data_IF_471447778215
#
_entry.id   IF_471447778215
#
_cell.length_a   1.000
_cell.length_b   1.000
_cell.length_c   1.000
_cell.angle_alpha   90.00
_cell.angle_beta   90.00
_cell.angle_gamma   90.00
#
_symmetry.space_group_name_H-M   'P 1'
#
loop_
_entity.id
_entity.type
_entity.pdbx_description
1 polymer ?
#
# COMPACT_ATOMS: atom_id res chain seq x y z
N UNK A 1 -8.80 -21.25 -3.71
CA UNK A 1 -8.21 -19.86 -3.79
C UNK A 1 -8.82 -18.94 -3.83
N UNK A 2 -9.32 -18.16 -4.03
CA UNK A 2 -10.11 -17.04 -4.04
C UNK A 2 -9.26 -16.29 -4.82
N UNK A 3 -10.25 -15.75 -6.34
CA UNK A 3 -10.42 -15.13 -7.01
C UNK A 3 -11.03 -13.88 -7.19
N UNK A 4 -10.79 -12.54 -7.25
CA UNK A 4 -12.28 -11.91 -7.72
C UNK A 4 -11.77 -11.83 -9.43
N UNK A 5 -12.95 -10.81 -9.47
CA UNK A 5 -13.11 -10.89 -11.33
C UNK A 5 -13.15 -9.24 -11.31
N UNK A 6 -12.53 -8.42 -12.14
CA UNK A 6 -12.52 -7.00 -12.52
C UNK A 6 -12.76 -6.97 -14.01
N UNK A 7 -13.97 -6.54 -14.65
CA UNK A 7 -13.58 -6.43 -15.80
C UNK A 7 -13.17 -7.83 -16.77
N UNK A 8 -12.30 -9.01 -16.45
CA UNK A 8 -12.16 -10.09 -17.10
C UNK A 8 -10.83 -10.06 -16.48
N UNK A 9 -10.32 -9.38 -15.87
CA UNK A 9 -8.50 -9.88 -14.76
C UNK A 9 -9.12 -10.94 -13.50
N UNK A 10 -8.32 -11.18 -13.20
CA UNK A 10 -8.24 -12.40 -12.11
C UNK A 10 -7.60 -11.71 -11.09
N UNK A 11 -7.97 -11.26 -9.99
CA UNK A 11 -7.19 -10.78 -8.63
C UNK A 11 -7.11 -11.76 -7.79
N UNK A 12 -5.91 -12.15 -7.40
CA UNK A 12 -5.82 -12.91 -6.39
C UNK A 12 -5.81 -12.63 -5.24
N UNK A 13 -6.42 -12.85 -4.30
CA UNK A 13 -6.29 -12.15 -2.55
C UNK A 13 -5.94 -13.69 -1.56
N UNK A 14 -5.86 -13.56 -0.44
CA UNK A 14 -6.02 -14.00 1.18
C UNK A 14 -6.42 -13.06 1.52
N UNK A 15 -7.26 -14.17 2.97
CA UNK A 15 -7.50 -13.68 3.90
C UNK A 15 -7.59 -14.39 5.15
N UNK A 16 -7.34 -13.63 6.46
CA UNK A 16 -6.65 -13.95 7.49
C UNK A 16 -7.00 -13.76 8.71
N UNK A 17 -7.43 -14.54 9.61
CA UNK A 17 -8.22 -14.21 10.84
C UNK A 17 -9.91 -13.87 11.01
N UNK A 18 -10.28 -13.23 11.77
CA UNK A 18 -11.87 -13.18 11.87
C UNK A 18 -12.27 -12.12 12.72
N UNK A 19 -12.66 -10.87 12.43
CA UNK A 19 -13.11 -9.65 13.04
C UNK A 19 -13.59 -8.54 11.80
N UNK A 20 -13.48 -7.06 12.27
CA UNK A 20 -13.77 -6.58 11.02
C UNK A 20 -12.65 -6.45 10.34
N UNK A 21 -12.95 -6.12 9.03
CA UNK A 21 -12.30 -6.82 7.75
C UNK A 21 -11.57 -5.56 7.63
N UNK A 22 -9.82 -5.97 7.54
CA UNK A 22 -9.21 -4.60 7.02
C UNK A 22 -8.21 -5.00 5.82
N UNK A 23 -8.63 -4.53 4.44
CA UNK A 23 -7.85 -4.48 3.03
C UNK A 23 -6.91 -3.46 2.99
N UNK A 24 -5.94 -4.29 2.18
CA UNK A 24 -4.24 -4.12 2.21
C UNK A 24 -4.39 -3.86 0.41
N UNK A 25 -3.74 -2.22 0.61
CA UNK A 25 -3.99 -2.15 -1.15
C UNK A 25 -2.04 -1.88 -1.13
N UNK A 26 -1.59 -2.72 -2.11
CA UNK A 26 0.18 -2.69 -1.93
C UNK A 26 0.49 -1.23 -3.65
N UNK A 27 1.57 -1.34 -2.70
CA UNK A 27 2.56 0.27 -3.69
C UNK A 27 2.77 -0.45 -5.10
N UNK A 28 3.31 0.71 -5.83
CA UNK A 28 3.81 0.09 -7.13
C UNK A 28 4.76 -0.98 -7.52
N UNK A 29 4.01 -1.94 -8.50
CA UNK A 29 4.79 -2.83 -8.39
C UNK A 29 5.38 -4.20 -6.93
N UNK A 30 4.90 -3.69 -6.00
CA UNK A 30 5.40 -4.52 -4.86
C UNK A 30 4.16 -5.60 -4.75
N UNK A 31 4.45 -7.08 -4.47
CA UNK A 31 3.85 -7.64 -4.02
C UNK A 31 3.33 -7.73 -2.48
N UNK A 32 2.43 -8.95 -2.45
CA UNK A 32 1.80 -8.88 -0.95
C UNK A 32 2.79 -9.35 0.47
N UNK A 33 4.41 -9.35 0.08
CA UNK A 33 5.01 -9.86 0.81
C UNK A 33 4.91 -8.41 1.51
N UNK A 34 4.71 -6.98 1.29
CA UNK A 34 5.32 -5.80 1.78
C UNK A 34 3.79 -5.66 3.14
N UNK A 35 2.98 -6.38 3.41
CA UNK A 35 2.36 -6.58 3.99
C UNK A 35 2.48 -7.75 5.67
N UNK A 36 3.54 -8.87 5.10
CA UNK A 36 4.23 -9.54 6.15
C UNK A 36 3.98 -8.99 7.62
N UNK A 37 4.78 -8.15 8.16
CA UNK A 37 4.67 -7.03 9.32
C UNK A 37 3.25 -6.97 10.07
N UNK A 38 2.46 -6.30 9.02
CA UNK A 38 1.05 -6.17 9.11
C UNK A 38 0.02 -7.12 9.46
N UNK A 39 0.76 -8.13 8.35
CA UNK A 39 -0.39 -9.38 8.72
C UNK A 39 0.17 -10.15 10.08
N UNK A 40 0.95 -10.30 10.52
CA UNK A 40 1.44 -10.72 11.49
C UNK A 40 1.16 -10.00 13.31
N UNK A 41 0.41 -8.57 13.09
CA UNK A 41 -0.03 -8.00 13.98
C UNK A 41 -1.62 -8.20 13.87
N UNK A 42 -2.05 -8.08 12.86
CA UNK A 42 -3.82 -8.14 12.86
C UNK A 42 -4.60 -8.93 12.17
N UNK A 43 -3.85 -10.51 11.85
CA UNK A 43 -4.40 -11.41 11.47
C UNK A 43 -4.83 -12.45 13.01
N UNK A 44 -6.00 -12.38 13.33
CA UNK A 44 -6.63 -12.52 14.51
C UNK A 44 -7.77 -12.11 15.02
N UNK A 45 -7.18 -10.64 15.34
CA UNK A 45 -8.43 -9.93 15.97
C UNK A 45 -9.09 -9.14 14.98
N UNK A 46 -8.65 -8.75 13.77
CA UNK A 46 -9.14 -8.26 12.74
C UNK A 46 -8.92 -9.38 11.54
N UNK A 47 -9.79 -9.16 10.20
CA UNK A 47 -10.04 -10.31 9.05
C UNK A 47 -9.05 -9.34 8.14
N UNK A 48 -8.18 -9.65 8.05
CA UNK A 48 -6.93 -9.29 7.13
C UNK A 48 -7.19 -10.10 5.73
N UNK A 49 -7.42 -9.01 4.68
CA UNK A 49 -7.26 -8.89 3.14
C UNK A 49 -6.50 -8.48 2.53
N UNK A 50 -5.65 -9.33 2.05
CA UNK A 50 -4.20 -8.93 1.35
C UNK A 50 -4.81 -9.74 -0.24
N UNK A 51 -4.65 -8.77 -1.26
CA UNK A 51 -4.78 -9.06 -2.74
C UNK A 51 -3.22 -8.48 -3.42
N UNK A 52 -2.86 -9.34 -4.39
CA UNK A 52 -2.08 -8.77 -5.36
C UNK A 52 -2.95 -7.93 -6.31
N UNK A 53 -1.57 -6.98 -6.25
CA UNK A 53 -2.37 -5.77 -7.04
C UNK A 53 -2.64 -6.18 -8.60
N UNK A 54 -3.15 -5.92 -9.60
CA UNK A 54 -2.74 -6.38 -10.72
C UNK A 54 -1.11 -6.64 -11.50
N UNK A 55 -0.64 -7.65 -12.02
CA UNK A 55 0.60 -7.17 -12.61
C UNK A 55 1.56 -7.97 -11.46
N UNK A 56 1.24 -8.13 -10.20
CA UNK A 56 1.85 -8.59 -8.99
C UNK A 56 1.26 -10.44 -8.67
N UNK A 57 2.51 -11.17 -7.94
CA UNK A 57 1.99 -12.17 -7.63
C UNK A 57 1.18 -13.07 -8.05
N UNK A 58 0.24 -13.48 -7.81
CA UNK A 58 -0.84 -14.43 -9.06
C UNK A 58 -1.80 -13.50 -9.36
N UNK A 59 -1.86 -12.25 -9.58
CA UNK A 59 -3.23 -11.79 -10.19
C UNK A 59 -3.01 -11.58 -11.34
N UNK A 60 -3.74 -11.42 -12.81
CA UNK A 60 -3.50 -11.11 -13.96
C UNK A 60 -2.94 -9.67 -14.13
N UNK A 61 -1.63 -9.29 -15.39
CA UNK A 61 -1.31 -8.73 -16.17
C UNK A 61 -2.19 -6.88 -15.73
N UNK A 62 -1.77 -6.20 -16.10
CA UNK A 62 -3.05 -4.62 -15.56
C UNK A 62 -2.79 -4.52 -17.65
N UNK A 63 -3.99 -4.12 -17.84
CA UNK A 63 -4.28 -3.40 -19.12
C UNK A 63 -3.27 -2.31 -19.55
N UNK A 64 -3.16 -1.68 -20.63
CA UNK A 64 -2.29 -0.77 -20.67
C UNK A 64 -2.71 1.11 -20.51
N UNK A 65 -4.20 0.86 -20.19
CA UNK A 65 -4.61 1.81 -19.30
C UNK A 65 -5.36 2.03 -18.08
N UNK A 66 -4.40 1.31 -17.47
CA UNK A 66 -4.92 0.55 -15.95
C UNK A 66 -4.65 2.67 -15.13
N UNK A 67 -5.67 2.51 -14.17
CA UNK A 67 -5.63 4.32 -13.74
C UNK A 67 -5.55 3.80 -12.03
N UNK A 68 -5.47 5.03 -10.98
CA UNK A 68 -5.83 4.73 -9.85
C UNK A 68 -7.84 4.07 -9.36
N UNK A 69 -8.50 4.64 -10.40
CA UNK A 69 -9.75 4.10 -10.26
C UNK A 69 -10.15 2.73 -10.97
N UNK A 70 -9.32 2.24 -11.78
CA UNK A 70 -9.02 0.68 -11.88
C UNK A 70 -8.86 -0.15 -11.05
N UNK A 71 -8.00 0.10 -10.23
CA UNK A 71 -7.34 -0.20 -8.88
C UNK A 71 -8.47 0.29 -8.02
N UNK A 72 -9.14 0.93 -7.64
CA UNK A 72 -9.99 1.12 -7.17
C UNK A 72 -11.29 -0.03 -6.72
N UNK A 73 -12.25 -0.14 -8.08
CA UNK A 73 -12.69 -1.21 -8.50
C UNK A 73 -11.90 -2.36 -8.49
N UNK A 74 -10.76 -2.74 -8.30
CA UNK A 74 -10.54 -3.92 -7.78
C UNK A 74 -10.60 -3.82 -6.60
N UNK A 75 -10.23 -3.25 -5.76
CA UNK A 75 -10.33 -3.16 -4.37
C UNK A 75 -12.01 -3.67 -4.39
N UNK A 76 -12.68 -3.01 -4.86
CA UNK A 76 -14.18 -3.19 -4.48
C UNK A 76 -14.35 -4.80 -5.22
N UNK A 77 -13.99 -5.31 -6.29
CA UNK A 77 -14.28 -6.57 -6.82
C UNK A 77 -13.83 -7.29 -5.79
N UNK A 78 -12.26 -7.54 -5.29
CA UNK A 78 -12.30 -8.45 -3.89
C UNK A 78 -13.34 -8.09 -3.05
N UNK A 79 -13.74 -6.86 -2.46
CA UNK A 79 -14.66 -6.77 -1.10
C UNK A 79 -16.04 -7.43 -1.82
N UNK A 80 -15.95 -7.43 -2.84
CA UNK A 80 -17.50 -8.21 -3.04
C UNK A 80 -17.61 -9.61 -3.52
N UNK A 81 -16.71 -10.38 -3.99
CA UNK A 81 -16.13 -11.80 -3.85
C UNK A 81 -15.83 -12.51 -2.97
N UNK A 82 -15.13 -11.68 -1.79
CA UNK A 82 -15.24 -12.19 -0.10
C UNK A 82 -16.35 -12.24 0.34
N UNK A 83 -17.61 -11.08 0.26
CA UNK A 83 -18.50 -11.11 0.81
C UNK A 83 -18.47 -9.96 1.50
N UNK A 84 -17.26 -9.17 1.92
CA UNK A 84 -17.44 -8.13 3.07
C UNK A 84 -18.17 -6.76 2.60
N UNK A 85 -18.88 -5.69 3.18
CA UNK A 85 -19.65 -4.65 2.46
C UNK A 85 -18.64 -3.65 2.73
N UNK A 86 -18.09 -3.16 4.19
CA UNK A 86 -17.08 -2.21 4.19
C UNK A 86 -15.89 -2.74 5.03
N UNK A 87 -14.98 -2.17 5.07
CA UNK A 87 -13.53 -2.32 5.68
C UNK A 87 -12.48 -0.99 5.78
N UNK A 88 -12.17 -0.97 6.92
CA UNK A 88 -10.42 -0.20 7.22
C UNK A 88 -9.76 -0.82 6.18
N UNK A 89 -8.74 0.24 5.85
CA UNK A 89 -8.59 0.25 4.43
C UNK A 89 -7.18 0.73 4.57
N UNK A 90 -5.65 -0.32 4.48
CA UNK A 90 -4.49 0.15 4.58
C UNK A 90 -3.91 0.25 3.21
N UNK A 91 -3.39 1.20 3.01
CA UNK A 91 -2.61 1.32 1.56
C UNK A 91 -1.12 2.24 1.97
N UNK A 92 -0.28 1.69 0.86
CA UNK A 92 1.17 2.01 1.06
C UNK A 92 1.16 2.56 -0.45
N UNK A 93 1.83 3.90 -0.92
CA UNK A 93 2.16 4.59 -1.90
C UNK A 93 1.39 4.68 -2.80
N UNK A 94 1.50 3.91 -3.98
CA UNK A 94 -0.22 3.98 -4.87
C UNK A 94 -0.90 3.67 -3.99
N UNK A 95 -1.02 2.37 -3.38
CA UNK A 95 -2.36 1.78 -2.63
C UNK A 95 -2.81 2.76 -1.51
N UNK A 96 -2.03 3.60 -0.89
CA UNK A 96 -2.61 5.02 -0.36
C UNK A 96 -3.44 5.63 -1.67
N UNK A 97 -2.82 5.75 -2.55
CA UNK A 97 -4.07 6.80 -3.47
C UNK A 97 -4.89 5.78 -3.87
N UNK A 98 -5.18 4.56 -4.11
CA UNK A 98 -6.21 3.60 -3.96
C UNK A 98 -7.65 3.86 -3.21
N UNK A 99 -6.54 3.96 -1.82
CA UNK A 99 -7.60 4.00 -0.50
C UNK A 99 -8.32 4.99 -0.75
N UNK A 100 -7.55 6.28 -1.07
CA UNK A 100 -8.29 7.69 -1.00
C UNK A 100 -9.53 7.63 -2.30
N UNK A 101 -8.85 7.05 -3.82
CA UNK A 101 -10.55 6.99 -4.41
C UNK A 101 -11.52 5.82 -3.89
N UNK A 102 -11.04 4.88 -3.18
CA UNK A 102 -11.95 4.13 -2.76
C UNK A 102 -12.96 4.90 -1.83
N UNK A 103 -12.49 5.75 -0.54
CA UNK A 103 -13.04 6.79 0.56
C UNK A 103 -14.13 7.43 -0.40
N UNK A 104 -13.30 7.93 -1.69
CA UNK A 104 -14.35 9.12 -2.22
C UNK A 104 -15.42 8.79 -3.51
N UNK A 105 -15.14 7.46 -3.68
CA UNK A 105 -15.76 7.14 -4.77
C UNK A 105 -17.28 6.01 -4.10
N UNK A 106 -17.18 5.35 -3.10
CA UNK A 106 -17.73 4.71 -1.92
C UNK A 106 -18.24 4.67 -0.73
N UNK A 107 -19.30 3.90 -0.49
CA UNK A 107 -19.67 4.01 0.46
C UNK A 107 -18.77 2.99 1.79
N UNK A 108 -17.55 2.19 1.20
CA UNK A 108 -17.37 1.03 1.58
C UNK A 108 -15.83 1.47 2.63
N UNK A 109 -15.53 2.28 3.03
CA UNK A 109 -14.35 2.45 3.72
C UNK A 109 -14.90 2.96 5.29
N UNK A 110 -14.34 2.16 6.25
CA UNK A 110 -14.66 2.34 7.48
C UNK A 110 -13.92 3.44 8.53
N UNK A 111 -12.27 3.30 7.71
CA UNK A 111 -11.27 4.30 8.30
C UNK A 111 -9.78 3.77 7.12
N UNK A 112 -9.08 5.18 6.93
CA UNK A 112 -7.92 5.05 6.34
C UNK A 112 -6.67 4.85 6.82
N UNK A 113 -5.76 3.64 6.61
CA UNK A 113 -4.54 4.19 6.95
C UNK A 113 -3.52 4.17 5.81
N UNK A 114 -2.69 5.32 5.61
CA UNK A 114 -2.13 5.61 4.69
C UNK A 114 -0.32 5.74 4.96
N UNK A 115 0.21 5.17 4.01
CA UNK A 115 1.65 5.16 4.57
C UNK A 115 2.26 5.73 3.10
N UNK A 116 3.37 6.33 3.56
CA UNK A 116 4.08 6.89 2.95
C UNK A 116 3.66 7.65 1.02
N UNK A 117 2.45 8.37 1.00
CA UNK A 117 1.17 8.51 -0.01
C UNK A 117 1.28 9.95 0.17
N UNK A 118 0.74 10.34 -0.78
CA UNK A 118 0.19 11.87 -0.88
C UNK A 118 -1.47 11.84 -2.05
N UNK A 119 -2.21 13.22 -1.67
CA UNK A 119 -3.23 13.57 -2.58
C UNK A 119 -3.09 13.44 -4.11
N UNK A 120 -1.86 13.63 -4.96
CA UNK A 120 -1.39 13.60 -6.31
C UNK A 120 -0.16 12.60 -6.74
N UNK A 121 -0.59 12.19 -7.86
CA UNK A 121 0.45 10.93 -8.28
C UNK A 121 1.84 11.41 -8.61
N UNK A 122 2.23 13.06 -8.95
CA UNK A 122 3.11 13.98 -9.68
C UNK A 122 4.12 14.14 -8.33
N UNK A 123 3.40 14.06 -6.95
CA UNK A 123 4.29 13.75 -5.54
C UNK A 123 4.88 12.77 -5.07
N UNK A 124 5.02 11.67 -5.91
CA UNK A 124 5.49 10.12 -5.76
C UNK A 124 6.53 10.00 -6.65
N UNK A 125 7.46 9.61 -6.43
CA UNK A 125 8.62 8.86 -7.51
C UNK A 125 8.81 7.38 -7.52
N UNK A 126 8.46 6.21 -7.93
CA UNK A 126 8.87 4.87 -7.35
C UNK A 126 9.71 4.77 -7.85
N UNK A 127 10.12 5.37 -9.13
CA UNK A 127 11.38 4.82 -10.21
C UNK A 127 12.34 4.46 -9.14
N UNK A 128 12.87 4.98 -8.26
CA UNK A 128 14.35 4.07 -7.47
C UNK A 128 14.38 2.68 -6.98
N UNK A 129 12.75 2.67 -6.94
CA UNK A 129 12.67 1.25 -5.95
C UNK A 129 11.66 -0.10 -7.20
N UNK A 130 11.76 0.55 -8.35
CA UNK A 130 11.72 -0.28 -9.30
C UNK A 130 13.21 -1.33 -9.77
N UNK A 131 13.12 -2.53 -9.74
CA UNK A 131 13.77 -3.82 -10.32
C UNK A 131 13.46 -4.91 -10.95
N UNK A 132 14.34 -5.13 -12.08
CA UNK A 132 13.71 -6.37 -12.47
C UNK A 132 13.73 -7.48 -11.51
N UNK A 133 12.48 -8.26 -11.44
CA UNK A 133 12.93 -9.55 -10.55
C UNK A 133 13.75 -10.37 -10.80
N UNK A 134 14.09 -10.54 -11.82
CA UNK A 134 15.43 -11.93 -12.62
C UNK A 134 16.80 -11.19 -11.75
N UNK A 135 17.15 -10.02 -11.18
CA UNK A 135 18.16 -8.94 -10.69
C UNK A 135 18.36 -9.41 -9.66
N UNK A 136 19.03 -10.20 -8.88
CA UNK A 136 19.01 -9.78 -7.36
C UNK A 136 19.65 -8.82 -7.01
N UNK A 137 20.72 -8.36 -7.84
CA UNK A 137 21.53 -7.11 -6.98
C UNK A 137 20.30 -5.48 -7.38
N UNK A 138 20.12 -5.68 -8.82
CA UNK A 138 19.42 -4.46 -8.53
C UNK A 138 18.10 -4.40 -7.76
N UNK A 139 17.40 -5.54 -7.10
CA UNK A 139 16.32 -6.14 -6.19
C UNK A 139 17.02 -5.33 -5.28
N UNK A 140 17.99 -5.29 -4.45
CA UNK A 140 18.73 -5.29 -3.30
C UNK A 140 18.96 -3.67 -3.52
N UNK A 141 19.38 -2.90 -4.57
CA UNK A 141 19.64 -1.99 -4.46
C UNK A 141 18.47 -1.27 -4.28
N UNK A 142 17.23 -1.49 -4.57
CA UNK A 142 16.06 -1.04 -4.74
C UNK A 142 15.68 -0.78 -3.46
N UNK A 143 15.68 -2.02 -3.19
CA UNK A 143 15.24 -1.86 -1.42
C UNK A 143 15.81 -0.99 -0.81
N UNK A 144 17.41 -0.62 -0.80
CA UNK A 144 17.95 0.22 0.55
C UNK A 144 18.11 1.12 -0.05
N UNK A 145 17.13 1.92 -0.88
CA UNK A 145 16.55 3.23 -1.79
C UNK A 145 15.82 3.38 -1.06
N UNK A 146 14.59 2.82 -0.88
CA UNK A 146 13.26 3.07 0.50
C UNK A 146 13.34 2.68 1.28
N UNK A 147 14.70 2.44 2.18
CA UNK A 147 14.80 2.09 3.62
C UNK A 147 15.54 3.28 3.94
N UNK A 148 15.82 3.59 5.48
CA UNK A 148 16.79 4.11 6.23
C UNK A 148 18.37 3.59 6.19
N UNK A 149 19.45 4.25 5.84
CA UNK A 149 20.57 3.70 6.22
C UNK A 149 20.97 3.12 7.51
N UNK A 150 20.23 2.99 8.18
CA UNK A 150 20.41 2.56 9.54
C UNK A 150 19.89 1.33 9.54
N UNK A 151 18.94 0.95 9.29
CA UNK A 151 17.86 -0.39 8.92
C UNK A 151 18.58 -0.89 7.87
N UNK A 152 19.36 -0.25 6.62
CA UNK A 152 20.09 -1.48 5.75
C UNK A 152 21.10 -1.73 6.48
N UNK A 153 22.04 -0.97 7.39
CA UNK A 153 23.26 -1.14 7.93
C UNK A 153 23.26 -2.37 9.03
N UNK A 154 22.18 -2.39 9.93
CA UNK A 154 22.07 -3.23 10.76
C UNK A 154 20.99 -4.75 10.52
N UNK A 155 20.37 -4.77 9.40
CA UNK A 155 19.50 -5.59 9.54
C UNK A 155 19.62 -6.42 7.91
N UNK A 156 20.91 -6.68 8.06
CA UNK A 156 21.34 -7.53 6.27
C UNK A 156 20.38 -8.55 6.14
N UNK A 157 20.05 -9.63 7.24
CA UNK A 157 19.59 -10.74 6.71
C UNK A 157 17.91 -10.51 6.60
N UNK A 158 16.96 -9.34 7.05
CA UNK A 158 16.23 -8.74 6.79
C UNK A 158 15.86 -8.52 5.12
N UNK A 159 17.14 -7.88 4.61
CA UNK A 159 17.24 -7.22 3.20
C UNK A 159 17.45 -8.17 2.71
N UNK A 160 18.18 -9.25 2.79
CA UNK A 160 18.22 -10.45 2.35
C UNK A 160 16.74 -11.32 1.80
N UNK A 161 15.89 -11.22 2.89
CA UNK A 161 14.62 -11.90 2.73
C UNK A 161 13.96 -10.86 1.79
N UNK A 162 13.56 -9.77 1.63
CA UNK A 162 12.74 -9.10 1.32
C UNK A 162 13.12 -9.02 -0.30
N UNK A 163 14.50 -9.37 -0.79
CA UNK A 163 14.95 -9.30 -2.13
C UNK A 163 14.39 -11.01 -2.73
N UNK A 164 14.63 -11.73 -1.62
CA UNK A 164 14.07 -12.83 -2.28
C UNK A 164 12.30 -12.45 -2.31
N UNK A 165 11.40 -12.55 -1.66
CA UNK A 165 10.46 -12.15 -1.65
C UNK A 165 10.05 -11.16 -2.99
N UNK A 166 10.50 -10.07 -3.65
CA UNK A 166 10.46 -9.28 -4.54
C UNK A 166 10.81 -10.05 -5.44
N UNK A 167 11.63 -10.87 -5.82
CA UNK A 167 12.06 -11.79 -6.57
C UNK A 167 11.23 -12.71 -7.30
N UNK A 168 9.98 -12.57 -6.30
CA UNK A 168 8.82 -14.09 -6.73
C UNK A 168 7.47 -13.40 -6.89
N UNK A 169 7.66 -11.94 -5.89
CA UNK A 169 6.15 -11.61 -6.31
C UNK A 169 6.20 -10.30 -6.83
N UNK A 170 6.75 -9.48 -7.14
CA UNK A 170 7.23 -8.07 -7.69
C UNK A 170 6.15 -8.30 -8.99
N UNK A 171 6.05 -6.89 -9.58
CA UNK A 171 6.14 -6.98 -11.08
C UNK A 171 6.77 -6.59 -11.86
N UNK A 172 6.77 -7.38 -12.99
CA UNK A 172 7.67 -7.40 -14.04
C UNK A 172 8.02 -5.81 -14.85
N UNK A 173 9.04 -4.83 -15.25
CA UNK A 173 8.98 -4.34 -16.25
C UNK A 173 7.87 -3.10 -16.48
N UNK A 174 6.83 -4.32 -17.39
CA UNK A 174 6.00 -3.70 -18.45
C UNK A 174 4.50 -3.48 -17.52
N UNK A 175 4.62 -4.40 -16.53
CA UNK A 175 3.10 -4.19 -14.99
C UNK A 175 3.41 -3.12 -14.39
N UNK A 176 4.95 -2.91 -14.05
CA UNK A 176 5.27 -2.10 -13.29
C UNK A 176 5.27 -0.32 -13.54
N UNK A 177 5.27 -0.40 -15.26
CA UNK A 177 5.29 0.75 -16.04
C UNK A 177 3.96 1.08 -16.15
N UNK A 178 2.49 0.38 -16.80
CA UNK A 178 1.21 0.79 -16.00
C UNK A 178 0.59 0.94 -15.14
N UNK A 179 1.23 0.25 -14.05
CA UNK A 179 0.82 0.80 -12.87
C UNK A 179 1.34 2.09 -12.18
N UNK A 180 2.84 2.71 -12.86
CA UNK A 180 3.46 3.53 -12.56
C UNK A 180 2.59 4.44 -13.10
N UNK A 181 2.10 4.20 -14.32
CA UNK A 181 1.44 5.47 -15.48
C UNK A 181 0.41 5.76 -14.74
N UNK A 182 -0.52 4.73 -13.94
CA UNK A 182 -1.75 5.51 -13.26
C UNK A 182 -1.51 6.44 -12.00
N UNK A 183 -0.33 6.97 -11.81
CA UNK A 183 0.09 7.70 -10.60
C UNK A 183 -0.20 8.96 -11.71
N UNK A 184 0.16 9.42 -12.72
CA UNK A 184 0.41 10.74 -13.32
C UNK A 184 -1.04 11.25 -13.44
N UNK A 185 -1.89 10.85 -13.71
CA UNK A 185 -3.49 11.99 -13.76
C UNK A 185 -4.14 12.00 -12.56
N UNK A 186 -3.52 11.38 -11.50
CA UNK A 186 -4.15 11.21 -10.22
C UNK A 186 -3.41 12.24 -9.77
N UNK A 187 -5.47 12.85 -9.12
CA UNK A 187 -5.26 13.97 -7.74
C UNK A 187 -6.54 14.05 -7.52
N UNK A 188 -6.49 13.85 -5.72
CA UNK A 188 -7.46 14.31 -4.74
C UNK A 188 -7.87 16.17 -4.82
N UNK A 189 -8.53 16.57 -5.69
CA UNK A 189 -9.23 17.85 -6.16
C UNK A 189 -9.88 18.25 -4.77
N UNK A 190 -10.52 17.40 -3.81
CA UNK A 190 -11.58 18.23 -2.96
C UNK A 190 -11.59 16.76 -1.25
N UNK A 191 -9.86 16.85 -1.04
CA UNK A 191 -9.66 16.32 -0.06
C UNK A 191 -10.46 16.21 1.39
N UNK A 192 -10.93 17.17 1.30
CA UNK A 192 -12.00 17.58 2.70
C UNK A 192 -13.57 16.97 2.60
N UNK A 193 -13.87 16.46 1.39
CA UNK A 193 -15.35 15.11 1.14
C UNK A 193 -14.82 13.93 1.66
N UNK A 194 -13.59 13.77 2.38
CA UNK A 194 -12.93 12.26 2.53
C UNK A 194 -13.06 12.32 4.03
N UNK A 195 -13.82 11.95 4.75
CA UNK A 195 -14.74 12.13 6.23
C UNK A 195 -14.08 11.11 6.93
N UNK A 196 -13.63 9.84 6.41
CA UNK A 196 -13.49 8.68 7.11
C UNK A 196 -12.22 9.00 8.26
N UNK A 197 -12.36 8.39 9.29
CA UNK A 197 -10.96 8.50 10.04
C UNK A 197 -9.89 8.04 9.53
N UNK A 198 -8.69 8.88 9.60
CA UNK A 198 -7.26 8.65 8.95
C UNK A 198 -6.30 8.72 9.50
N UNK A 199 -6.06 7.46 9.76
CA UNK A 199 -4.20 7.96 10.13
C UNK A 199 -3.31 7.96 9.21
N UNK A 200 -2.29 8.46 8.80
CA UNK A 200 -1.08 9.04 8.09
C UNK A 200 -0.29 9.03 8.54
N UNK A 201 0.60 7.95 8.43
CA UNK A 201 2.08 7.41 8.48
C UNK A 201 3.18 7.52 7.51
N UNK A 202 4.01 8.25 7.96
CA UNK A 202 4.82 8.58 7.45
C UNK A 202 6.47 8.82 7.85
N UNK A 203 7.75 7.91 6.63
CA UNK A 203 8.67 7.88 7.04
C UNK A 203 9.59 9.40 7.18
N UNK A 204 10.14 9.68 8.37
CA UNK A 204 10.92 11.20 7.98
C UNK A 204 11.82 11.21 7.19
N UNK A 205 12.25 10.09 6.85
CA UNK A 205 13.53 10.16 5.47
C UNK A 205 13.38 9.55 4.27
N UNK A 206 11.85 9.63 4.17
CA UNK A 206 11.16 9.14 2.76
C UNK A 206 11.39 9.83 1.83
N UNK A 207 12.31 9.36 0.66
CA UNK A 207 13.00 10.09 -0.48
C UNK A 207 11.97 9.84 -1.78
N UNK A 208 11.03 8.85 -1.68
CA UNK A 208 10.20 8.61 -2.54
C UNK A 208 8.95 9.48 -2.92
N UNK A 209 8.27 9.65 -1.68
CA UNK A 209 7.40 10.92 -0.86
C UNK A 209 7.92 11.45 -0.29
N UNK A 210 7.89 12.51 -0.26
CA UNK A 210 8.36 13.65 0.66
C UNK A 210 7.57 13.49 1.47
N UNK A 211 8.53 13.67 3.50
CA UNK A 211 7.55 13.71 4.11
C UNK A 211 6.38 14.78 4.36
N UNK A 212 6.59 15.77 3.63
CA UNK A 212 5.94 17.08 3.43
C UNK A 212 4.23 16.79 3.16
N UNK A 213 4.10 15.71 2.19
CA UNK A 213 3.13 15.18 1.61
C UNK A 213 2.44 14.23 2.49
N UNK A 214 2.50 13.48 3.34
CA UNK A 214 2.02 12.82 4.84
C UNK A 214 1.57 14.44 5.83
N UNK A 215 2.52 15.74 6.14
CA UNK A 215 1.62 16.18 6.56
C UNK A 215 0.51 17.05 5.73
N UNK A 216 0.74 17.00 4.57
CA UNK A 216 -0.17 17.78 3.57
C UNK A 216 -1.39 16.93 3.69
N UNK A 217 -1.52 15.74 3.74
CA UNK A 217 -2.50 14.79 3.95
C UNK A 217 -3.36 14.88 4.96
N UNK A 218 -2.80 15.22 6.21
CA UNK A 218 -3.09 15.51 7.55
C UNK A 218 -3.99 16.71 7.96
N UNK A 219 -3.36 17.47 7.34
CA UNK A 219 -4.35 19.12 7.00
C UNK A 219 -5.42 19.23 6.08
N UNK A 220 -5.54 18.43 5.17
CA UNK A 220 -6.53 18.64 4.12
C UNK A 220 -7.57 17.66 4.33
N UNK A 221 -7.40 16.53 5.17
CA UNK A 221 -8.31 15.56 5.64
C UNK A 221 -8.92 15.96 7.09
N UNK A 222 -10.25 15.97 7.11
CA UNK A 222 -11.00 16.61 7.57
C UNK A 222 -10.95 15.56 9.17
N UNK A 223 -10.74 14.67 9.31
CA UNK A 223 -10.48 13.56 10.48
C UNK A 223 -9.03 12.73 10.28
N UNK A 224 -8.16 13.29 10.01
CA UNK A 224 -6.76 12.76 9.62
C UNK A 224 -6.29 13.37 11.29
N UNK A 225 -5.33 12.10 11.51
CA UNK A 225 -3.91 12.30 12.23
C UNK A 225 -2.55 11.86 11.45
N UNK A 226 -1.42 12.81 11.82
CA UNK A 226 -0.04 12.02 11.42
C UNK A 226 0.91 11.55 12.48
N UNK A 227 1.21 10.51 12.41
CA UNK A 227 2.34 9.35 12.45
C UNK A 227 3.09 9.27 12.18
N UNK A 228 4.48 10.76 12.32
CA UNK A 228 5.69 10.22 11.61
C UNK A 228 6.62 10.07 12.70
N UNK A 229 7.01 9.05 11.29
CA UNK A 229 8.37 7.96 12.07
C UNK A 229 9.80 8.66 11.52
N UNK A 230 10.34 9.43 12.90
CA UNK A 230 11.99 10.21 12.41
C UNK A 230 12.73 8.98 11.88
N UNK A 231 13.72 9.26 10.80
CA UNK A 231 14.76 8.39 10.45
C UNK A 231 13.77 7.57 9.47
N UNK A 232 12.90 7.13 9.48
CA UNK A 232 12.39 5.89 8.66
C UNK A 232 12.05 6.35 7.22
N UNK A 233 12.76 5.44 6.26
CA UNK A 233 12.07 5.68 5.34
C UNK A 233 10.87 5.47 4.47
N UNK A 234 10.74 5.07 2.99
CA UNK A 234 9.41 4.92 2.42
C UNK A 234 8.47 3.69 2.72
N UNK A 235 9.49 2.59 2.95
CA UNK A 235 9.12 0.83 3.46
C UNK A 235 8.95 1.26 4.99
N UNK A 236 7.98 2.32 5.78
CA UNK A 236 8.00 2.46 7.02
C UNK A 236 6.97 1.54 7.69
N UNK A 237 6.35 0.87 7.06
CA UNK A 237 5.62 -0.51 7.60
C UNK A 237 6.58 -1.67 8.13
N UNK A 238 7.51 -1.91 6.99
CA UNK A 238 8.66 -2.75 7.33
C UNK A 238 9.72 -2.16 8.51
N UNK A 239 10.20 -1.33 7.84
CA UNK A 239 11.48 -1.09 8.68
C UNK A 239 11.02 -0.63 9.98
N UNK A 240 9.68 0.41 10.61
CA UNK A 240 9.51 0.79 11.72
C UNK A 240 8.40 0.06 12.10
N UNK A 241 8.08 -1.86 11.93
CA UNK A 241 6.75 -1.65 11.83
C UNK A 241 6.28 -2.42 13.26
N UNK A 242 7.21 -2.37 14.27
CA UNK A 242 6.93 -2.53 15.32
C UNK A 242 5.91 -1.27 16.18
N UNK A 243 6.25 -0.16 15.80
CA UNK A 243 5.85 0.75 16.38
C UNK A 243 4.71 1.28 15.63
N UNK A 244 4.62 1.35 14.49
CA UNK A 244 3.83 1.39 13.25
C UNK A 244 2.18 0.55 13.41
N UNK A 245 2.69 -0.35 14.02
CA UNK A 245 1.80 -1.84 13.95
C UNK A 245 0.71 -1.51 15.70
N UNK A 246 1.45 -0.99 16.62
CA UNK A 246 1.33 -0.78 17.73
C UNK A 246 -0.22 0.41 17.76
N UNK A 247 0.78 1.18 16.93
CA UNK A 247 -0.27 2.59 16.16
C UNK A 247 -1.63 2.15 15.50
N UNK A 248 -1.59 1.62 14.78
CA UNK A 248 -2.38 0.90 13.35
C UNK A 248 -3.49 0.32 14.78
N UNK A 249 -2.99 -0.32 15.21
CA UNK A 249 -3.74 -1.27 16.02
C UNK A 249 -4.56 -0.23 16.79
N UNK A 250 -4.19 0.57 17.80
CA UNK A 250 -4.77 1.54 18.53
C UNK A 250 -5.63 1.99 17.83
N UNK A 251 -5.45 2.77 16.11
CA UNK A 251 -6.06 3.19 15.47
C UNK A 251 -7.99 2.82 15.36
N UNK A 252 -7.15 1.40 15.04
CA UNK A 252 -8.44 0.38 14.38
C UNK A 252 -9.15 0.73 15.63
N UNK A 253 -9.01 0.05 16.84
CA UNK A 253 -9.87 0.07 18.18
C UNK A 253 -10.75 1.57 18.22
N UNK A 254 -10.16 2.77 18.00
CA UNK A 254 -10.91 3.29 17.71
C UNK A 254 -11.88 4.43 16.96
N UNK A 255 -11.51 3.41 15.85
CA UNK A 255 -11.86 4.17 14.25
C UNK A 255 -14.00 4.13 14.19
#
# INVERSE_FOLDING_TARGET
>A
VPHANNDGVSLYYESDGNGEAVLCCGDVGLGAWQWGWQHAALAGPYELIVADTRGCGRSDDPPADCTVETLADDAVAVLRDHGVRSAHVVGAGLGGMVALELARTTGRVQSLTLFGTALSGDSYDPEPMFAPPSDEAALRTSVESALSREFVDEQADAISQLVEWRAAEDADRESWERQAAALEPFAVEKPYEITEPTLVVHGGDDRLCPPARGRELAEELPNAELFGVEGAGHLVGVEASKVVNDRLRTFLESA
#
